data_IF_371317182665
#
_entry.id   IF_371317182665
#
_cell.length_a   1.000
_cell.length_b   1.000
_cell.length_c   1.000
_cell.angle_alpha   90.00
_cell.angle_beta   90.00
_cell.angle_gamma   90.00
#
_symmetry.space_group_name_H-M   'P 1'
#
loop_
_entity.id
_entity.type
_entity.pdbx_description
1 polymer ?
#
# COMPACT_ATOMS: atom_id res chain seq x y z
N UNK A 1 8.60 0.49 20.77
CA UNK A 1 9.15 0.40 19.10
C UNK A 1 7.85 0.02 18.35
N UNK A 2 7.01 0.95 18.58
CA UNK A 2 6.00 0.49 17.48
C UNK A 2 5.76 1.74 16.72
N UNK A 3 5.14 1.53 15.39
CA UNK A 3 4.53 2.13 14.38
C UNK A 3 5.65 3.13 13.29
N UNK A 4 6.61 2.50 13.51
CA UNK A 4 7.17 2.65 11.90
C UNK A 4 6.76 2.11 10.83
N UNK A 5 6.13 0.92 11.10
CA UNK A 5 5.01 0.20 9.49
C UNK A 5 3.89 1.04 9.19
N UNK A 6 3.44 2.16 10.02
CA UNK A 6 1.76 2.66 9.88
C UNK A 6 2.34 3.84 9.23
N UNK A 7 3.60 4.33 9.53
CA UNK A 7 3.87 5.53 9.31
C UNK A 7 4.28 5.19 7.54
N UNK A 8 5.03 3.85 7.84
CA UNK A 8 5.16 4.38 5.79
C UNK A 8 4.19 3.62 4.96
N UNK A 9 2.91 3.23 5.94
CA UNK A 9 1.97 3.11 4.85
C UNK A 9 0.34 4.30 4.54
N UNK A 10 1.21 5.73 5.52
CA UNK A 10 0.66 6.48 5.63
C UNK A 10 1.01 7.95 4.40
N UNK A 11 2.83 7.50 4.21
CA UNK A 11 3.30 8.33 3.84
C UNK A 11 3.01 8.29 2.18
N UNK A 12 3.05 9.40 1.63
CA UNK A 12 2.90 9.59 0.14
C UNK A 12 3.53 8.66 -0.44
N UNK A 13 3.13 8.51 -1.87
CA UNK A 13 3.63 7.65 -2.41
C UNK A 13 5.48 7.96 -2.97
N UNK A 14 5.17 9.38 -3.45
CA UNK A 14 6.79 9.71 -3.58
C UNK A 14 7.52 10.31 -2.72
N UNK A 15 7.12 10.51 -1.19
CA UNK A 15 8.45 9.55 -0.13
C UNK A 15 8.95 8.33 -0.13
N UNK A 16 7.86 7.48 -0.71
CA UNK A 16 8.19 6.06 -0.35
C UNK A 16 9.01 5.62 -1.44
N UNK A 17 8.65 5.74 -2.76
CA UNK A 17 8.81 5.66 -3.94
C UNK A 17 9.73 6.46 -4.96
N UNK A 18 10.72 6.72 -5.44
CA UNK A 18 11.33 8.09 -6.17
C UNK A 18 10.58 7.41 -7.51
N UNK A 19 10.26 6.80 -7.69
CA UNK A 19 10.22 6.73 -9.35
C UNK A 19 8.18 7.20 -9.22
N UNK A 20 7.70 7.49 -8.21
CA UNK A 20 6.40 7.81 -8.32
C UNK A 20 6.68 9.22 -7.82
N UNK A 21 5.65 10.16 -8.53
CA UNK A 21 5.22 11.29 -8.02
C UNK A 21 4.47 11.62 -7.27
N UNK A 22 3.24 10.77 -6.93
CA UNK A 22 1.89 10.77 -6.94
C UNK A 22 2.24 10.99 -4.81
N UNK A 23 1.24 11.89 -4.64
CA UNK A 23 1.20 12.41 -3.50
C UNK A 23 -0.08 11.61 -2.90
N UNK A 24 -0.60 10.78 -3.36
CA UNK A 24 -1.54 9.66 -2.62
C UNK A 24 -1.01 8.57 -1.41
N UNK A 25 -1.32 8.55 -0.27
CA UNK A 25 -1.04 7.41 0.42
C UNK A 25 -0.80 6.19 -0.14
N UNK A 26 0.41 5.97 0.16
CA UNK A 26 0.62 4.32 -0.13
C UNK A 26 -0.38 3.35 0.27
N UNK A 27 -1.22 3.22 1.40
CA UNK A 27 -2.16 2.59 1.39
C UNK A 27 -3.41 2.72 0.94
N UNK A 28 -3.79 3.76 0.14
CA UNK A 28 -4.92 4.62 -0.49
C UNK A 28 -4.44 3.94 -2.08
N UNK A 29 -3.11 4.09 -2.54
CA UNK A 29 -2.84 3.63 -3.97
C UNK A 29 -3.00 1.97 -3.88
N UNK A 30 -2.61 1.46 -3.15
CA UNK A 30 -3.14 -0.15 -3.34
C UNK A 30 -4.09 -0.60 -2.87
N UNK A 31 -5.22 0.47 -2.18
CA UNK A 31 -6.48 0.01 -2.10
C UNK A 31 -7.02 -0.11 -3.19
N UNK A 32 -6.99 1.45 -3.90
CA UNK A 32 -7.05 1.43 -5.46
C UNK A 32 -7.06 0.25 -6.41
N UNK A 33 -5.76 -0.42 -6.03
CA UNK A 33 -5.01 -1.24 -7.13
C UNK A 33 -6.12 -2.43 -7.06
N UNK A 34 -6.10 -3.15 -5.53
CA UNK A 34 -6.78 -4.48 -5.46
C UNK A 34 -8.52 -4.00 -5.76
N UNK A 35 -9.36 -2.82 -5.22
CA UNK A 35 -10.22 -2.79 -5.30
C UNK A 35 -10.87 -2.88 -7.02
N UNK A 36 -9.72 -2.21 -7.85
CA UNK A 36 -9.80 -2.52 -9.30
C UNK A 36 -9.75 -3.93 -9.61
N UNK A 37 -8.87 -5.03 -9.28
CA UNK A 37 -8.16 -6.49 -9.41
C UNK A 37 -9.42 -7.07 -8.57
N UNK A 38 -10.15 -6.48 -7.59
CA UNK A 38 -10.82 -7.72 -7.24
C UNK A 38 -12.44 -7.22 -7.52
N UNK A 39 -12.56 -6.31 -8.44
CA UNK A 39 -13.87 -6.12 -9.25
C UNK A 39 -14.62 -5.33 -8.15
N UNK A 40 -14.25 -4.28 -7.31
CA UNK A 40 -14.86 -3.51 -6.28
C UNK A 40 -15.05 -4.13 -5.29
N UNK A 41 -14.57 -5.65 -5.33
CA UNK A 41 -15.13 -6.42 -3.93
C UNK A 41 -14.16 -5.70 -2.84
N UNK A 42 -14.70 -5.14 -1.72
CA UNK A 42 -14.37 -4.22 -0.50
C UNK A 42 -13.92 -4.99 0.40
N UNK A 43 -14.42 -6.25 0.83
CA UNK A 43 -13.99 -7.91 1.48
C UNK A 43 -12.45 -8.14 1.64
N UNK A 44 -12.67 -8.19 -0.09
CA UNK A 44 -11.50 -8.84 -0.60
C UNK A 44 -9.90 -7.85 -0.43
N UNK A 45 -10.07 -6.61 -0.61
CA UNK A 45 -9.36 -5.45 -0.36
C UNK A 45 -9.04 -5.23 0.91
N UNK A 46 -9.71 -5.33 2.08
CA UNK A 46 -9.53 -5.44 3.29
C UNK A 46 -8.61 -6.46 3.73
N UNK A 47 -8.92 -7.47 2.95
CA UNK A 47 -8.13 -8.81 3.37
C UNK A 47 -6.94 -8.40 3.38
N UNK A 48 -6.63 -8.40 1.99
CA UNK A 48 -5.26 -8.38 1.09
C UNK A 48 -4.65 -7.27 2.09
N UNK A 49 -5.02 -6.44 2.35
CA UNK A 49 -4.56 -4.51 3.12
C UNK A 49 -4.24 -4.96 4.76
N UNK A 50 -5.01 -6.07 5.27
CA UNK A 50 -4.89 -6.58 6.51
C UNK A 50 -3.63 -7.17 6.65
N UNK A 51 -3.18 -8.02 5.56
CA UNK A 51 -1.92 -9.27 5.63
C UNK A 51 -1.12 -7.80 5.55
N UNK A 52 -1.06 -6.94 4.64
CA UNK A 52 -0.12 -5.98 4.40
C UNK A 52 0.25 -5.44 5.67
N UNK A 53 -1.08 -4.56 6.25
CA UNK A 53 -0.52 -4.37 7.71
C UNK A 53 0.22 -5.06 8.92
N UNK A 54 -0.10 -6.32 8.81
CA UNK A 54 0.78 -7.06 9.41
C UNK A 54 2.32 -7.49 9.30
N UNK A 55 2.22 -7.70 7.69
CA UNK A 55 3.91 -7.33 6.84
C UNK A 55 4.73 -6.75 7.54
N UNK A 56 6.34 -6.74 6.88
CA UNK A 56 7.35 -5.53 7.58
C UNK A 56 7.26 -4.50 6.42
N UNK A 57 7.54 -3.44 6.66
CA UNK A 57 7.30 -1.78 5.57
C UNK A 57 8.31 -2.61 4.31
N UNK A 58 9.29 -3.28 4.26
CA UNK A 58 10.10 -3.58 3.32
C UNK A 58 9.30 -4.32 2.06
N UNK A 59 8.61 -5.38 2.47
CA UNK A 59 7.64 -6.09 2.33
C UNK A 59 7.06 -5.66 1.49
N UNK A 60 5.64 -4.80 2.01
CA UNK A 60 4.84 -3.85 1.70
C UNK A 60 5.42 -2.88 0.15
N UNK A 61 6.92 -2.08 0.61
CA UNK A 61 7.23 -1.38 -0.54
C UNK A 61 7.30 -2.15 -1.49
N UNK A 62 8.02 -3.39 -1.17
CA UNK A 62 8.30 -4.17 -2.49
C UNK A 62 7.16 -4.96 -3.50
N UNK A 63 6.34 -4.94 -2.57
CA UNK A 63 4.83 -5.59 -2.97
C UNK A 63 4.07 -4.53 -3.68
N UNK A 64 4.12 -2.92 -3.07
CA UNK A 64 3.54 -1.72 -3.69
C UNK A 64 4.55 -1.71 -4.72
N UNK A 65 5.39 -1.62 -4.68
CA UNK A 65 6.54 -1.13 -6.21
C UNK A 65 5.84 -2.32 -7.21
N UNK A 66 5.34 -3.48 -7.12
CA UNK A 66 5.29 -4.65 -7.72
C UNK A 66 3.82 -4.12 -8.89
N UNK A 67 2.86 -3.35 -7.94
CA UNK A 67 1.23 -3.22 -8.23
C UNK A 67 0.92 -1.92 -8.54
N UNK A 68 2.06 -0.85 -8.33
CA UNK A 68 1.97 0.41 -8.36
C UNK A 68 2.94 1.01 -9.48
N UNK A 69 3.44 -0.04 -10.16
CA UNK A 69 4.59 0.07 -11.26
C UNK A 69 3.58 -0.57 -12.78
#
# INVERSE_FOLDING_TARGET
MADEKYQTLDLPMNEVFDWSEDKTPLRDALWNHYMDESNKNTSATLKHLKAYQTMSSDEIKTEAEKVLK
#
